data_IF_865708692569
#
_entry.id   IF_865708692569
#
_cell.length_a   1.000
_cell.length_b   1.000
_cell.length_c   1.000
_cell.angle_alpha   90.00
_cell.angle_beta   90.00
_cell.angle_gamma   90.00
#
_symmetry.space_group_name_H-M   'P 1'
#
loop_
_entity.id
_entity.type
_entity.pdbx_description
1 polymer ?
#
# COMPACT_ATOMS: atom_id res chain seq x y z
N UNK A 1 -4.90 4.56 -8.18
CA UNK A 1 -5.38 3.47 -8.30
C UNK A 1 -6.64 2.90 -9.09
N UNK A 2 -7.20 3.87 -9.14
CA UNK A 2 -8.17 4.10 -10.37
C UNK A 2 -7.82 4.48 -11.23
N UNK A 3 -7.39 5.42 -12.00
CA UNK A 3 -7.22 5.40 -13.43
C UNK A 3 -6.21 3.52 -13.82
N UNK A 4 -5.59 3.06 -12.73
CA UNK A 4 -5.13 1.60 -13.30
C UNK A 4 -6.09 0.55 -13.34
N UNK A 5 -7.09 0.53 -12.41
CA UNK A 5 -8.07 -0.05 -12.54
C UNK A 5 -9.31 -0.14 -13.93
N UNK A 6 -9.66 1.16 -14.18
CA UNK A 6 -10.11 1.17 -14.76
C UNK A 6 -9.43 1.29 -15.99
N UNK A 7 -8.06 0.96 -16.29
CA UNK A 7 -7.57 0.27 -17.54
C UNK A 7 -7.54 -0.83 -17.57
N UNK A 8 -8.33 -1.88 -16.46
CA UNK A 8 -8.12 -3.24 -16.93
C UNK A 8 -6.40 -3.79 -16.36
N UNK A 9 -5.84 -2.52 -15.73
CA UNK A 9 -4.45 -3.48 -15.21
C UNK A 9 -4.52 -4.08 -13.99
N UNK A 10 -3.93 -5.11 -13.74
CA UNK A 10 -3.83 -6.03 -12.10
C UNK A 10 -3.01 -4.86 -11.48
N UNK A 11 -3.87 -4.57 -10.28
CA UNK A 11 -3.13 -3.87 -9.24
C UNK A 11 -3.08 -4.38 -7.63
N UNK A 12 -2.16 -4.48 -6.94
CA UNK A 12 -1.81 -4.86 -5.67
C UNK A 12 -1.57 -3.47 -4.91
N UNK A 13 -2.06 -3.82 -3.49
CA UNK A 13 -1.55 -3.24 -2.53
C UNK A 13 -0.35 -4.13 -1.86
N UNK A 14 0.97 -3.68 -1.26
CA UNK A 14 1.76 -3.98 -0.80
C UNK A 14 2.44 -3.33 0.16
N UNK A 15 2.63 -4.06 1.42
CA UNK A 15 3.27 -2.78 2.58
C UNK A 15 4.67 -2.40 2.31
N UNK A 16 4.52 -1.12 2.07
CA UNK A 16 6.34 -0.18 1.78
C UNK A 16 7.47 -1.22 2.25
N UNK A 17 7.39 -1.54 3.37
CA UNK A 17 8.48 -1.55 3.95
C UNK A 17 8.80 -3.48 3.33
N UNK A 18 7.94 -4.34 2.91
CA UNK A 18 8.24 -5.29 2.11
C UNK A 18 9.09 -5.06 0.72
N UNK A 19 8.74 -3.91 -0.23
CA UNK A 19 9.47 -3.27 -1.31
C UNK A 19 10.54 -2.74 -0.78
N UNK A 20 10.61 -2.57 0.36
CA UNK A 20 12.20 -1.56 0.57
C UNK A 20 13.34 -3.34 1.23
N UNK A 21 12.83 -4.30 1.83
CA UNK A 21 13.03 -5.07 1.99
C UNK A 21 14.14 -6.17 1.15
N UNK A 22 13.13 -6.49 0.24
CA UNK A 22 13.18 -6.86 -1.52
C UNK A 22 13.92 -6.09 -2.19
N UNK A 23 14.36 -4.95 -1.88
CA UNK A 23 15.38 -3.95 -2.67
C UNK A 23 16.99 -4.23 -2.07
N UNK A 24 16.86 -4.13 -0.93
CA UNK A 24 18.16 -4.49 0.20
C UNK A 24 18.54 -6.06 -0.49
N UNK A 25 17.74 -7.05 -0.45
CA UNK A 25 17.98 -8.62 -0.60
C UNK A 25 18.65 -8.32 -2.20
N UNK A 26 18.24 -7.76 -2.91
CA UNK A 26 18.94 -7.32 -4.53
C UNK A 26 20.04 -6.96 -4.29
N UNK A 27 20.32 -5.68 -3.62
CA UNK A 27 21.45 -5.39 -3.68
C UNK A 27 21.61 -3.97 -4.46
N UNK A 28 20.50 -3.55 -5.08
CA UNK A 28 20.14 -2.16 -5.67
C UNK A 28 19.76 -0.84 -4.83
N UNK A 29 20.74 -0.07 -4.20
CA UNK A 29 21.20 0.79 -3.60
C UNK A 29 20.63 2.33 -4.01
N UNK A 30 20.82 2.79 -5.46
CA UNK A 30 20.31 3.36 -6.15
C UNK A 30 19.06 3.88 -6.25
N UNK A 31 18.52 5.22 -5.82
CA UNK A 31 16.82 5.73 -5.97
C UNK A 31 17.09 6.28 -6.86
N UNK A 32 16.84 6.24 -8.28
CA UNK A 32 15.70 6.84 -9.21
C UNK A 32 14.53 6.52 -9.49
N UNK A 33 13.81 6.76 -9.85
CA UNK A 33 12.39 6.32 -10.47
C UNK A 33 12.10 4.88 -11.14
N UNK A 34 13.26 4.90 -12.28
CA UNK A 34 13.91 3.92 -13.22
C UNK A 34 14.31 2.31 -11.72
N UNK A 35 14.88 2.72 -11.43
CA UNK A 35 15.26 1.71 -10.51
C UNK A 35 14.40 0.99 -9.39
N UNK A 36 13.55 2.41 -8.62
CA UNK A 36 12.34 1.78 -8.08
C UNK A 36 11.12 0.89 -8.78
N UNK A 37 10.59 1.96 -9.72
CA UNK A 37 9.62 0.70 -10.80
C UNK A 37 10.61 -0.29 -10.94
N UNK A 38 11.70 -0.64 -11.65
CA UNK A 38 12.17 -2.05 -11.48
C UNK A 38 12.35 -3.06 -10.51
N UNK A 39 12.43 -2.50 -9.47
CA UNK A 39 12.28 -3.09 -8.17
C UNK A 39 10.65 -3.59 -7.83
N UNK A 40 10.38 -3.12 -7.95
CA UNK A 40 8.83 -2.86 -7.74
C UNK A 40 8.09 -4.14 -9.09
N UNK A 41 8.65 -3.78 -9.78
CA UNK A 41 7.84 -4.96 -11.17
C UNK A 41 9.01 -6.20 -10.62
N UNK A 42 10.00 -6.47 -10.24
CA UNK A 42 10.74 -7.75 -9.78
C UNK A 42 10.06 -8.07 -8.91
N UNK A 43 9.72 -7.59 -7.72
CA UNK A 43 9.26 -7.94 -6.49
C UNK A 43 7.57 -8.10 -6.81
N UNK A 44 6.34 -7.74 -7.76
CA UNK A 44 5.71 -8.13 -8.10
C UNK A 44 5.35 -9.73 -8.81
N UNK A 45 6.26 -9.76 -9.64
CA UNK A 45 6.36 -11.16 -10.35
C UNK A 45 7.19 -12.26 -9.65
N UNK A 46 8.01 -11.88 -8.53
CA UNK A 46 8.61 -12.90 -7.53
C UNK A 46 7.58 -13.35 -6.73
N UNK A 47 6.56 -12.43 -5.95
CA UNK A 47 5.45 -12.51 -4.55
C UNK A 47 4.33 -12.41 -5.20
N UNK A 48 4.13 -12.24 -6.20
CA UNK A 48 2.88 -12.34 -7.01
C UNK A 48 1.88 -12.13 -5.78
N UNK A 49 2.06 -10.45 -5.76
CA UNK A 49 0.94 -10.23 -4.62
C UNK A 49 -0.72 -10.17 -4.77
N UNK A 50 -1.44 -10.32 -4.14
CA UNK A 50 -2.96 -10.55 -4.25
C UNK A 50 -3.30 -9.64 -5.18
N UNK A 51 -3.61 -9.47 -6.24
CA UNK A 51 -4.61 -8.30 -6.81
C UNK A 51 -5.63 -7.96 -6.32
N UNK A 52 -6.01 -6.52 -5.91
CA UNK A 52 -7.27 -6.31 -5.41
C UNK A 52 -8.16 -6.10 -6.38
N UNK A 53 -9.70 -6.67 -6.15
CA UNK A 53 -10.78 -6.37 -6.41
C UNK A 53 -11.04 -5.09 -6.76
N UNK A 54 -11.42 -5.19 -8.02
CA UNK A 54 -12.18 -3.55 -8.84
C UNK A 54 -13.08 -3.14 -7.54
N UNK A 55 -13.10 -1.97 -7.45
CA UNK A 55 -13.70 -1.12 -6.39
C UNK A 55 -15.05 -1.24 -7.24
N UNK A 56 -16.65 -1.41 -6.79
CA UNK A 56 -17.56 -0.78 -7.33
C UNK A 56 -17.91 0.59 -6.97
N UNK A 57 -18.55 1.14 -8.14
CA UNK A 57 -18.77 2.32 -8.23
C UNK A 57 -19.65 2.67 -6.61
N UNK A 58 -20.51 2.35 -6.24
CA UNK A 58 -21.03 2.01 -4.56
C UNK A 58 -20.03 2.42 -3.55
N UNK A 59 -19.28 0.82 -4.02
CA UNK A 59 -18.13 0.93 -2.57
C UNK A 59 -16.60 2.24 -2.64
N UNK A 60 -16.71 2.85 -3.60
CA UNK A 60 -16.20 4.17 -3.89
C UNK A 60 -16.78 5.27 -3.60
N UNK A 61 -18.00 5.56 -3.46
CA UNK A 61 -18.76 6.89 -3.27
C UNK A 61 -18.89 6.52 -1.63
N UNK A 62 -19.06 5.43 -1.21
CA UNK A 62 -19.38 5.20 0.42
C UNK A 62 -18.19 5.40 1.19
N UNK A 63 -16.29 4.74 0.88
CA UNK A 63 -15.46 5.42 0.64
C UNK A 63 -15.03 6.43 0.55
N UNK A 64 -15.14 7.88 -0.10
CA UNK A 64 -15.08 9.04 -0.39
C UNK A 64 -15.70 9.56 0.62
N UNK A 65 -16.66 9.18 1.36
CA UNK A 65 -17.72 10.10 2.16
C UNK A 65 -16.51 9.51 3.58
N UNK A 66 -16.71 8.46 4.12
CA UNK A 66 -16.19 7.47 5.03
C UNK A 66 -14.43 8.02 5.29
N UNK A 67 -13.77 8.11 4.50
CA UNK A 67 -12.24 9.01 4.31
C UNK A 67 -11.95 10.03 5.17
N UNK A 68 -12.36 11.11 4.56
CA UNK A 68 -12.25 12.03 5.31
C UNK A 68 -12.86 12.25 7.04
N UNK A 69 -13.41 11.25 7.56
CA UNK A 69 -14.27 11.13 9.02
C UNK A 69 -13.03 10.29 9.88
N UNK A 70 -12.48 9.01 8.87
CA UNK A 70 -11.36 8.43 9.35
C UNK A 70 -10.21 9.21 9.63
N UNK A 71 -9.76 10.14 8.55
CA UNK A 71 -8.58 10.86 8.62
C UNK A 71 -8.86 11.95 9.70
N UNK A 72 -9.67 12.36 10.24
CA UNK A 72 -9.94 13.12 11.43
C UNK A 72 -9.88 11.86 12.94
N UNK A 73 -10.37 10.88 12.90
CA UNK A 73 -10.85 9.84 13.77
C UNK A 73 -9.18 9.78 14.09
N UNK A 74 -8.21 9.95 13.07
CA UNK A 74 -7.10 8.65 13.21
C UNK A 74 -5.93 10.10 13.30
N UNK A 75 -6.28 11.18 13.17
CA UNK A 75 -5.46 12.63 13.89
C UNK A 75 -5.82 12.45 15.30
N UNK A 76 -7.58 12.18 15.63
CA UNK A 76 -7.88 12.56 17.16
C UNK A 76 -7.31 11.35 18.08
N UNK A 77 -6.81 10.19 17.35
CA UNK A 77 -6.78 8.81 18.01
C UNK A 77 -5.40 9.19 18.20
N UNK A 78 -4.23 9.12 17.20
CA UNK A 78 -3.45 8.72 17.07
C UNK A 78 -2.15 9.94 17.93
N UNK A 79 -3.19 10.26 18.79
CA UNK A 79 -2.71 10.86 20.13
C UNK A 79 -2.40 9.71 21.23
N UNK A 80 -3.72 8.48 21.20
CA UNK A 80 -3.63 8.04 22.64
C UNK A 80 -3.37 6.26 22.09
N UNK A 81 -3.25 6.00 20.49
CA UNK A 81 -3.01 5.13 20.18
C UNK A 81 -2.00 4.35 19.67
N UNK A 82 -0.55 4.79 19.50
CA UNK A 82 0.80 4.63 19.24
C UNK A 82 0.88 3.89 20.14
N UNK A 83 0.93 3.80 21.40
CA UNK A 83 1.42 2.79 21.84
C UNK A 83 0.83 1.42 21.89
N UNK A 84 -0.15 1.22 21.24
CA UNK A 84 -0.73 0.16 21.52
C UNK A 84 -0.63 -0.63 20.59
N UNK A 85 -0.28 -0.19 19.06
CA UNK A 85 -0.22 -0.52 17.73
C UNK A 85 1.47 -1.05 17.85
N UNK A 86 1.84 -0.78 18.37
CA UNK A 86 3.38 -1.12 18.49
C UNK A 86 3.69 -2.96 19.42
N UNK A 87 2.47 -2.87 20.11
CA UNK A 87 2.16 -4.40 20.70
C UNK A 87 2.11 -5.59 20.03
N UNK A 88 1.16 -5.29 18.61
CA UNK A 88 0.42 -6.49 18.27
C UNK A 88 1.60 -6.46 16.74
N UNK A 89 2.49 -5.65 16.52
CA UNK A 89 3.88 -6.01 15.53
C UNK A 89 5.02 -6.96 15.87
N UNK A 90 4.62 -7.03 17.52
CA UNK A 90 6.30 -7.80 18.02
C UNK A 90 5.93 -8.63 18.27
N UNK A 91 5.04 -9.84 18.48
CA UNK A 91 4.87 -11.32 18.47
C UNK A 91 4.53 -12.23 17.57
#
# INVERSE_FOLDING_TARGET
MIQLQEADLPVALINPRQGRDFAKATGKLAKTDAIDAQILAHFGEAMQPQILAVESEESRQLGDLIRPLAKVLSRSLYSNIFEDYQLLINN
#
